data_IF_651162661251
#
_entry.id   IF_651162661251
#
_cell.length_a   1.000
_cell.length_b   1.000
_cell.length_c   1.000
_cell.angle_alpha   90.00
_cell.angle_beta   90.00
_cell.angle_gamma   90.00
#
_symmetry.space_group_name_H-M   'P 1'
#
loop_
_entity.id
_entity.type
_entity.pdbx_description
1 polymer ?
#
# COMPACT_ATOMS: atom_id res chain seq x y z
N UNK A 1 26.64 -28.15 34.57
CA UNK A 1 25.50 -27.48 33.40
C UNK A 1 25.88 -28.61 32.75
N UNK A 2 26.28 -29.61 32.40
CA UNK A 2 26.13 -31.20 31.68
C UNK A 2 25.09 -32.41 31.46
N UNK A 3 23.86 -31.85 32.54
CA UNK A 3 23.13 -32.80 32.73
C UNK A 3 21.61 -32.11 32.40
N UNK A 4 21.32 -30.93 31.39
CA UNK A 4 20.34 -30.38 30.92
C UNK A 4 20.10 -30.96 29.62
N UNK A 5 21.73 -30.66 29.08
CA UNK A 5 21.35 -31.48 27.58
C UNK A 5 21.38 -32.88 27.32
N UNK A 6 21.15 -33.45 28.31
CA UNK A 6 21.27 -35.08 27.82
C UNK A 6 19.61 -35.00 27.96
N UNK A 7 18.82 -34.60 28.94
CA UNK A 7 17.43 -34.80 28.71
C UNK A 7 16.32 -34.01 27.50
N UNK A 8 16.75 -33.14 27.38
CA UNK A 8 16.19 -33.09 25.92
C UNK A 8 16.35 -33.57 24.69
N UNK A 9 17.52 -34.27 24.77
CA UNK A 9 17.93 -35.19 23.18
C UNK A 9 17.37 -36.31 23.53
N UNK A 10 16.94 -37.00 24.92
CA UNK A 10 16.18 -37.96 25.12
C UNK A 10 14.42 -37.85 24.66
N UNK A 11 14.37 -36.89 24.88
CA UNK A 11 12.77 -36.31 24.71
C UNK A 11 12.56 -36.50 23.33
N UNK A 12 13.78 -36.56 22.57
CA UNK A 12 13.43 -35.87 20.67
C UNK A 12 13.07 -37.47 20.04
N UNK A 13 13.58 -38.89 20.74
CA UNK A 13 13.50 -39.87 20.21
C UNK A 13 12.60 -40.85 20.51
N UNK A 14 11.60 -40.57 21.40
CA UNK A 14 10.40 -41.03 21.74
C UNK A 14 9.44 -41.29 21.34
N UNK A 15 9.39 -40.00 20.13
CA UNK A 15 8.35 -39.71 19.30
C UNK A 15 8.48 -40.30 17.91
N UNK A 16 8.87 -41.41 17.91
CA UNK A 16 9.35 -42.08 16.44
C UNK A 16 8.63 -43.54 16.49
N UNK A 17 7.41 -43.83 17.49
CA UNK A 17 7.89 -45.07 17.81
C UNK A 17 5.71 -45.16 17.89
N UNK A 18 4.48 -44.68 16.95
CA UNK A 18 3.68 -45.53 17.58
C UNK A 18 2.71 -44.50 16.26
N UNK A 19 2.27 -46.01 15.54
CA UNK A 19 0.93 -45.71 14.62
C UNK A 19 0.29 -44.57 13.72
N UNK A 20 0.46 -45.26 12.19
CA UNK A 20 -0.85 -45.73 11.43
C UNK A 20 -2.14 -45.08 12.09
N UNK A 21 -2.96 -44.11 11.28
CA UNK A 21 -4.03 -44.01 10.17
C UNK A 21 -4.80 -42.84 9.83
N UNK A 22 -4.69 -43.10 8.66
CA UNK A 22 -5.83 -41.87 8.19
C UNK A 22 -6.47 -40.72 8.40
N UNK A 23 -6.02 -39.34 7.67
CA UNK A 23 -6.85 -38.75 6.72
C UNK A 23 -6.11 -38.07 5.51
N UNK A 24 -6.52 -37.98 4.43
CA UNK A 24 -5.95 -37.13 3.64
C UNK A 24 -6.10 -36.02 2.87
N UNK A 25 -5.17 -35.26 2.44
CA UNK A 25 -5.25 -33.76 1.86
C UNK A 25 -4.81 -32.40 2.34
N UNK A 26 -3.72 -32.22 1.82
CA UNK A 26 -3.49 -30.60 2.14
C UNK A 26 -2.03 -30.80 3.27
N UNK A 27 -1.19 -31.49 3.41
CA UNK A 27 0.14 -30.71 4.05
C UNK A 27 1.13 -31.15 3.18
N UNK A 28 1.64 -29.69 2.27
CA UNK A 28 2.93 -29.58 1.24
C UNK A 28 3.49 -28.52 1.28
N UNK A 29 3.39 -27.35 2.40
CA UNK A 29 3.76 -26.19 2.41
C UNK A 29 5.29 -26.27 3.21
N UNK A 30 4.93 -26.71 4.55
CA UNK A 30 6.59 -26.96 5.42
C UNK A 30 7.16 -27.62 5.32
N UNK A 31 7.43 -28.66 4.36
CA UNK A 31 8.68 -29.59 3.99
C UNK A 31 9.70 -28.98 3.12
N UNK A 32 9.14 -27.62 2.09
CA UNK A 32 10.34 -27.02 1.16
C UNK A 32 11.47 -26.12 2.01
N UNK A 33 11.73 -26.35 3.30
CA UNK A 33 12.69 -26.06 3.46
C UNK A 33 14.23 -26.52 4.30
N UNK A 34 13.74 -27.94 3.24
CA UNK A 34 15.40 -28.68 3.64
C UNK A 34 16.15 -28.82 1.58
N UNK A 35 15.26 -28.06 0.92
CA UNK A 35 16.49 -27.80 -0.53
C UNK A 35 17.70 -26.90 -0.41
N UNK A 36 18.57 -26.98 -0.82
CA UNK A 36 19.57 -26.37 -0.96
C UNK A 36 19.53 -25.00 -0.89
N UNK A 37 19.76 -23.54 -1.01
CA UNK A 37 19.34 -22.90 -1.86
C UNK A 37 20.11 -22.62 -2.62
N UNK A 38 19.40 -21.76 -3.93
CA UNK A 38 20.07 -21.20 -4.91
C UNK A 38 21.44 -21.04 -5.30
N UNK A 39 21.37 -20.24 -4.38
CA UNK A 39 23.14 -19.74 -3.75
C UNK A 39 23.76 -21.08 -3.56
N UNK A 40 23.54 -21.62 -2.70
CA UNK A 40 24.38 -22.86 -2.15
C UNK A 40 24.51 -23.88 -3.66
N UNK A 41 24.36 -24.06 -4.66
CA UNK A 41 24.17 -24.86 -5.62
C UNK A 41 25.19 -23.61 -6.71
N UNK A 42 25.09 -22.50 -7.19
CA UNK A 42 25.63 -21.39 -7.47
C UNK A 42 27.13 -21.72 -7.00
N UNK A 43 26.90 -21.53 -6.02
CA UNK A 43 28.86 -21.30 -5.35
C UNK A 43 29.42 -22.66 -5.58
N UNK A 44 28.82 -24.05 -5.36
CA UNK A 44 29.35 -25.76 -5.65
C UNK A 44 29.68 -25.37 -7.63
N UNK A 45 29.11 -24.97 -8.22
CA UNK A 45 28.93 -24.67 -9.58
C UNK A 45 30.15 -23.85 -9.88
N UNK A 46 30.82 -23.33 -9.03
CA UNK A 46 31.68 -21.83 -9.67
C UNK A 46 33.02 -22.24 -8.57
N UNK A 47 32.66 -23.27 -7.56
CA UNK A 47 33.69 -23.96 -7.15
C UNK A 47 34.57 -23.15 -5.63
N UNK A 48 33.68 -22.36 -5.44
CA UNK A 48 33.58 -20.83 -4.50
C UNK A 48 33.20 -21.41 -3.11
N UNK A 49 34.38 -21.48 -2.17
CA UNK A 49 33.75 -21.53 -0.92
C UNK A 49 33.60 -20.09 0.31
N UNK A 50 33.12 -20.15 0.98
CA UNK A 50 33.47 -18.85 1.72
C UNK A 50 34.61 -17.49 1.99
N UNK A 51 35.64 -18.33 1.88
CA UNK A 51 37.11 -17.67 1.71
C UNK A 51 37.56 -17.14 3.04
N UNK A 52 38.81 -18.19 2.87
CA UNK A 52 39.70 -17.78 4.45
C UNK A 52 39.04 -18.67 5.87
N UNK A 53 39.24 -18.27 6.69
CA UNK A 53 39.04 -19.02 7.91
C UNK A 53 37.45 -19.59 7.93
N UNK A 54 36.72 -18.77 6.73
CA UNK A 54 35.16 -18.99 6.99
C UNK A 54 34.97 -19.95 6.25
N UNK A 55 35.59 -20.76 5.51
CA UNK A 55 35.64 -21.79 4.36
C UNK A 55 35.29 -23.34 5.74
N UNK A 56 35.96 -23.17 6.80
CA UNK A 56 35.28 -24.09 7.98
C UNK A 56 33.95 -24.27 7.80
N UNK A 57 33.13 -23.52 8.21
CA UNK A 57 31.70 -22.74 8.11
C UNK A 57 30.39 -23.06 6.94
N UNK A 58 29.59 -23.95 7.09
CA UNK A 58 29.02 -24.73 6.40
C UNK A 58 28.07 -23.75 6.34
N UNK A 59 27.51 -23.29 4.61
CA UNK A 59 27.12 -22.41 4.34
C UNK A 59 25.71 -21.92 4.70
N UNK A 60 24.86 -23.12 5.36
CA UNK A 60 23.83 -22.44 6.06
C UNK A 60 23.36 -21.97 7.54
N UNK A 61 24.77 -22.72 7.68
CA UNK A 61 25.37 -22.12 9.20
C UNK A 61 25.59 -20.13 8.78
N UNK A 62 26.67 -19.97 8.04
CA UNK A 62 26.64 -18.55 7.39
C UNK A 62 25.36 -17.84 7.11
N UNK A 63 24.71 -18.46 6.75
CA UNK A 63 22.61 -17.79 6.51
C UNK A 63 21.84 -17.63 7.55
N UNK A 64 22.11 -18.90 8.55
CA UNK A 64 22.00 -18.12 10.66
C UNK A 64 22.30 -17.11 10.87
N UNK A 65 23.24 -16.69 10.58
CA UNK A 65 24.38 -15.74 11.33
C UNK A 65 23.76 -14.86 10.46
N UNK A 66 24.19 -14.23 9.27
CA UNK A 66 23.15 -13.28 8.23
C UNK A 66 21.86 -12.90 9.21
N UNK A 67 21.01 -13.95 9.06
CA UNK A 67 19.18 -13.21 9.84
C UNK A 67 19.58 -12.88 10.96
N UNK A 68 20.42 -13.63 11.73
CA UNK A 68 20.88 -12.53 13.40
C UNK A 68 21.35 -11.14 13.51
N UNK A 69 22.17 -11.04 12.14
CA UNK A 69 22.88 -9.78 11.94
C UNK A 69 21.42 -8.50 11.40
N UNK A 70 20.68 -9.12 10.78
CA UNK A 70 19.57 -8.44 10.26
C UNK A 70 19.88 -7.99 8.79
N UNK A 71 18.94 -7.31 7.71
CA UNK A 71 18.78 -6.71 6.75
C UNK A 71 20.11 -5.84 6.18
N UNK A 72 19.88 -4.79 7.39
CA UNK A 72 21.09 -3.70 7.04
C UNK A 72 22.59 -3.99 6.63
N UNK A 73 22.78 -5.07 7.88
CA UNK A 73 24.07 -5.58 8.01
C UNK A 73 24.51 -6.50 7.01
N UNK A 74 23.63 -7.68 7.01
CA UNK A 74 23.32 -8.80 5.84
C UNK A 74 23.99 -7.62 4.43
N UNK A 75 23.11 -6.93 4.21
CA UNK A 75 23.83 -6.05 2.60
C UNK A 75 25.03 -5.55 2.51
N UNK A 76 25.09 -5.43 3.80
CA UNK A 76 26.83 -4.28 4.00
C UNK A 76 27.50 -5.73 3.82
N UNK A 77 27.58 -7.10 4.50
CA UNK A 77 28.79 -8.04 3.87
C UNK A 77 28.61 -8.42 2.53
N UNK A 78 27.76 -8.20 1.54
CA UNK A 78 27.93 -8.46 0.24
C UNK A 78 29.19 -7.57 -1.04
N UNK A 79 29.76 -6.86 -0.07
CA UNK A 79 30.95 -5.90 -0.46
C UNK A 79 32.18 -6.96 0.13
N UNK A 80 32.08 -7.55 0.96
CA UNK A 80 33.79 -8.15 1.31
C UNK A 80 34.01 -9.27 0.21
N UNK A 81 33.36 -9.83 -0.27
CA UNK A 81 34.17 -10.84 -1.24
C UNK A 81 32.61 -11.62 -2.27
N UNK A 82 33.09 -11.63 -3.53
CA UNK A 82 32.43 -12.51 -4.08
C UNK A 82 31.47 -13.55 -3.91
N UNK A 83 32.06 -14.69 -3.17
CA UNK A 83 31.01 -15.42 -2.22
C UNK A 83 30.06 -15.21 -1.56
N UNK A 84 30.58 -14.35 -0.38
CA UNK A 84 29.53 -13.52 0.20
C UNK A 84 28.20 -12.85 -0.72
N UNK A 85 28.57 -12.08 -1.66
CA UNK A 85 27.68 -11.61 -2.44
C UNK A 85 26.50 -12.56 -3.00
N UNK A 86 27.11 -13.27 -3.72
CA UNK A 86 26.37 -14.76 -3.96
C UNK A 86 25.19 -14.52 -3.02
N UNK A 87 25.09 -15.51 -1.34
CA UNK A 87 25.10 -15.90 -0.88
C UNK A 87 23.93 -15.02 0.01
N UNK A 88 24.39 -13.41 0.01
CA UNK A 88 23.74 -12.79 0.72
C UNK A 88 22.72 -12.08 -0.52
N UNK A 89 22.86 -11.88 -1.79
CA UNK A 89 21.71 -11.94 -3.17
C UNK A 89 20.30 -12.95 -2.79
N UNK A 90 20.84 -13.91 -2.13
CA UNK A 90 19.34 -15.24 -2.39
C UNK A 90 18.36 -14.57 -1.57
N UNK A 91 17.33 -14.79 -2.41
CA UNK A 91 15.93 -14.46 -2.15
C UNK A 91 15.11 -14.92 -1.00
N UNK A 92 15.47 -15.97 -0.91
CA UNK A 92 15.20 -16.59 0.75
C UNK A 92 15.73 -15.86 1.65
N UNK A 93 16.84 -15.51 1.76
CA UNK A 93 17.21 -14.66 3.27
C UNK A 93 15.96 -13.14 3.57
N UNK A 94 15.89 -12.87 2.23
CA UNK A 94 15.50 -11.59 1.75
C UNK A 94 13.96 -11.63 2.28
N UNK A 95 13.56 -12.87 2.09
CA UNK A 95 12.17 -13.24 2.24
C UNK A 95 11.99 -13.35 3.93
N UNK A 96 12.68 -14.00 4.54
CA UNK A 96 12.91 -14.24 5.92
C UNK A 96 13.00 -12.44 6.41
N UNK A 97 13.55 -11.21 5.86
CA UNK A 97 13.76 -10.53 6.54
C UNK A 97 12.80 -9.60 6.36
N UNK A 98 12.02 -9.60 5.53
CA UNK A 98 10.70 -8.98 5.04
C UNK A 98 9.61 -9.73 5.73
N UNK A 99 9.63 -10.66 5.94
CA UNK A 99 8.50 -11.12 6.53
C UNK A 99 8.57 -11.03 8.29
N UNK A 100 9.58 -10.78 9.16
CA UNK A 100 10.35 -10.85 10.33
C UNK A 100 10.25 -9.40 10.72
N UNK A 101 10.37 -8.19 10.13
CA UNK A 101 10.48 -6.95 10.39
C UNK A 101 9.04 -6.45 11.27
N UNK A 102 9.15 -7.07 12.49
CA UNK A 102 8.10 -6.56 13.33
C UNK A 102 8.12 -4.93 13.19
N UNK A 103 8.73 -3.93 12.60
CA UNK A 103 8.72 -2.85 12.42
C UNK A 103 7.57 -1.49 11.91
N UNK A 104 6.93 -2.27 10.79
CA UNK A 104 6.39 -1.91 9.89
C UNK A 104 4.83 -2.02 9.14
N UNK A 105 4.16 -3.08 10.41
CA UNK A 105 3.00 -3.72 10.12
C UNK A 105 2.32 -4.02 9.02
N UNK A 106 3.16 -3.88 7.65
CA UNK A 106 2.88 -4.59 6.55
C UNK A 106 3.13 -6.25 6.30
N UNK A 107 1.81 -6.47 6.23
CA UNK A 107 1.73 -7.87 5.61
C UNK A 107 2.86 -8.18 4.41
N UNK A 108 3.38 -9.55 4.57
CA UNK A 108 4.18 -9.55 3.44
C UNK A 108 3.47 -9.93 2.29
N UNK A 109 1.93 -10.34 2.16
CA UNK A 109 1.38 -10.45 0.73
C UNK A 109 0.78 -8.89 0.20
N UNK A 110 0.84 -8.06 1.16
CA UNK A 110 0.72 -6.56 0.67
C UNK A 110 2.14 -6.29 -0.48
N UNK A 111 3.71 -6.61 0.58
CA UNK A 111 4.77 -6.08 -0.44
C UNK A 111 4.69 -7.38 -1.80
N UNK A 112 4.37 -8.43 -1.94
CA UNK A 112 4.27 -8.80 -3.24
C UNK A 112 3.12 -8.84 -3.79
N UNK A 113 2.20 -8.46 -3.79
CA UNK A 113 1.57 -7.19 -4.65
C UNK A 113 1.67 -6.37 -4.94
N UNK A 114 2.22 -5.15 -4.10
CA UNK A 114 2.60 -4.13 -5.08
C UNK A 114 4.11 -4.85 -5.97
N UNK A 115 4.80 -5.49 -5.40
CA UNK A 115 6.21 -5.51 -6.29
C UNK A 115 5.54 -6.28 -7.69
N UNK A 116 4.52 -7.20 -7.52
CA UNK A 116 4.10 -7.76 -9.10
C UNK A 116 3.20 -7.00 -9.84
N UNK A 117 2.57 -5.80 -9.66
CA UNK A 117 1.04 -5.08 -9.75
C UNK A 117 1.62 -3.90 -10.23
N UNK A 118 2.42 -3.43 -8.99
CA UNK A 118 2.03 -1.73 -9.08
C UNK A 118 3.47 -1.40 -9.66
N UNK A 119 4.15 -1.80 -9.79
CA UNK A 119 5.98 -1.62 -10.47
C UNK A 119 5.55 -0.83 -11.82
N UNK A 120 5.21 -0.98 -12.72
CA UNK A 120 5.16 -0.57 -14.23
C UNK A 120 4.07 0.77 -13.95
N UNK A 121 4.25 1.91 -15.28
CA UNK A 121 3.48 2.79 -15.11
C UNK A 121 2.12 2.95 -14.90
N UNK A 122 1.36 3.82 -14.53
CA UNK A 122 0.71 4.74 -15.04
C UNK A 122 0.39 4.92 -16.37
N UNK A 123 -0.50 4.65 -17.72
CA UNK A 123 -1.00 3.41 -17.16
C UNK A 123 -0.63 2.21 -17.25
N UNK A 124 -1.39 1.12 -16.41
CA UNK A 124 -0.26 0.02 -16.04
C UNK A 124 -0.51 -1.04 -17.18
N UNK A 125 -0.19 -0.19 -18.06
CA UNK A 125 -0.06 -1.85 -19.32
C UNK A 125 1.32 -2.74 -18.94
N UNK A 126 0.74 -3.65 -18.08
CA UNK A 126 2.11 -4.52 -18.24
C UNK A 126 2.14 -5.35 -19.82
N UNK A 127 3.28 -5.27 -19.80
CA UNK A 127 3.72 -6.15 -21.36
C UNK A 127 3.01 -7.09 -21.51
N UNK A 128 2.89 -7.40 -22.41
CA UNK A 128 1.67 -8.90 -23.11
C UNK A 128 2.83 -9.68 -22.82
N UNK A 129 3.65 -9.86 -22.63
CA UNK A 129 4.87 -10.76 -22.22
C UNK A 129 5.15 -11.52 -20.46
N UNK A 130 4.50 -12.82 -19.91
CA UNK A 130 4.53 -13.50 -19.26
C UNK A 130 6.16 -13.82 -18.68
N UNK A 131 6.84 -12.55 -18.81
CA UNK A 131 8.16 -13.41 -18.30
C UNK A 131 8.00 -12.52 -16.59
N UNK A 132 8.35 -13.95 -15.84
CA UNK A 132 8.21 -13.96 -14.52
C UNK A 132 9.30 -12.95 -13.98
N UNK A 133 8.90 -11.59 -13.63
CA UNK A 133 10.05 -10.96 -13.64
C UNK A 133 10.87 -11.35 -12.14
N UNK A 134 12.30 -12.03 -12.50
CA UNK A 134 12.95 -12.57 -11.27
C UNK A 134 13.03 -11.18 -10.36
N UNK A 135 12.10 -11.30 -9.07
CA UNK A 135 12.53 -9.88 -7.91
C UNK A 135 13.45 -10.06 -7.05
N UNK A 136 14.43 -9.10 -7.22
CA UNK A 136 15.94 -9.38 -6.37
C UNK A 136 14.96 -8.84 -5.42
N UNK A 137 14.88 -9.38 -4.01
CA UNK A 137 14.55 -8.90 -2.97
C UNK A 137 15.28 -8.32 -2.27
N UNK A 138 16.36 -8.37 -1.71
CA UNK A 138 17.68 -7.46 -1.96
C UNK A 138 17.38 -5.75 -2.50
N UNK A 139 17.69 -6.19 -3.66
CA UNK A 139 17.10 -4.60 -4.12
C UNK A 139 15.97 -4.23 -3.99
N UNK A 140 14.79 -4.71 -3.90
CA UNK A 140 13.67 -4.26 -3.19
C UNK A 140 13.78 -3.51 -1.90
N UNK A 141 14.11 -4.14 -0.94
CA UNK A 141 14.66 -3.75 0.41
C UNK A 141 15.63 -2.65 0.60
N UNK A 142 16.28 -2.98 -0.36
CA UNK A 142 17.65 -1.67 -0.54
C UNK A 142 16.48 0.20 -1.08
N UNK A 143 15.89 -0.45 -1.87
CA UNK A 143 14.98 0.65 -2.74
C UNK A 143 14.06 1.40 -1.64
N UNK A 144 13.57 0.63 -0.80
CA UNK A 144 12.61 0.82 0.10
C UNK A 144 13.21 1.53 1.75
N UNK A 145 13.86 1.28 1.85
CA UNK A 145 15.00 1.12 2.80
C UNK A 145 15.32 3.04 2.54
N UNK A 146 15.41 3.26 1.31
CA UNK A 146 16.37 5.30 1.03
C UNK A 146 14.77 6.01 0.84
N UNK A 147 13.37 5.37 0.51
CA UNK A 147 12.36 5.81 0.48
C UNK A 147 12.05 6.78 2.04
N UNK A 148 12.02 8.03 1.52
CA UNK A 148 11.50 9.17 3.03
C UNK A 148 9.77 8.88 2.68
N UNK A 149 9.34 9.20 3.67
CA UNK A 149 7.84 9.09 3.52
C UNK A 149 7.27 9.79 2.61
N UNK A 150 5.91 9.98 2.29
CA UNK A 150 5.22 11.08 1.54
C UNK A 150 4.01 11.31 2.02
N UNK A 151 3.13 12.20 1.70
CA UNK A 151 2.16 13.09 2.28
C UNK A 151 1.05 12.35 1.54
N UNK A 152 0.06 11.96 2.42
CA UNK A 152 -1.03 11.34 1.66
C UNK A 152 -2.09 12.04 2.15
N UNK A 153 -3.05 12.79 0.93
CA UNK A 153 -4.67 13.32 0.92
C UNK A 153 -5.64 12.13 0.13
N UNK A 154 -6.46 12.16 1.08
CA UNK A 154 -7.57 11.82 0.45
C UNK A 154 -9.03 12.94 0.29
N UNK A 155 -8.99 13.51 -1.03
CA UNK A 155 -9.99 14.88 -1.01
C UNK A 155 -11.75 14.57 -0.95
N UNK A 156 -11.78 13.78 -0.30
CA UNK A 156 -13.37 13.27 -0.37
C UNK A 156 -14.01 14.92 -0.16
N UNK A 157 -15.39 14.77 -0.73
CA UNK A 157 -16.44 16.07 -0.31
C UNK A 157 -17.13 15.82 0.82
N UNK A 158 -17.11 14.79 1.74
CA UNK A 158 -17.68 14.75 3.20
C UNK A 158 -16.88 15.01 3.69
N UNK A 159 -15.81 14.13 3.89
CA UNK A 159 -14.39 14.35 4.88
C UNK A 159 -13.19 14.28 3.97
N UNK A 160 -12.38 15.18 3.81
CA UNK A 160 -10.82 14.79 3.53
C UNK A 160 -10.19 14.44 4.89
N UNK A 161 -8.86 12.97 4.14
CA UNK A 161 -7.93 12.51 5.13
C UNK A 161 -6.91 12.46 4.95
N UNK A 162 -6.01 12.34 5.86
CA UNK A 162 -4.38 13.22 5.45
C UNK A 162 -3.41 12.51 6.63
N UNK A 163 -2.40 12.40 6.14
CA UNK A 163 -1.35 11.39 6.88
C UNK A 163 -0.09 10.77 6.36
N UNK A 164 0.71 10.21 6.77
CA UNK A 164 2.02 9.90 6.44
C UNK A 164 1.47 8.39 5.99
N UNK A 165 2.57 8.21 4.54
CA UNK A 165 2.52 6.51 3.92
C UNK A 165 2.99 5.52 5.18
N UNK A 166 4.39 5.73 6.00
CA UNK A 166 4.47 5.32 6.67
C UNK A 166 3.67 4.35 8.03
N UNK A 167 2.46 4.90 7.81
CA UNK A 167 1.18 4.51 8.96
C UNK A 167 0.24 3.97 8.11
N UNK A 168 -0.40 2.77 8.96
CA UNK A 168 -1.44 1.81 8.09
C UNK A 168 -2.70 2.89 8.20
N UNK A 169 -2.87 3.99 8.75
CA UNK A 169 -4.29 4.83 9.38
C UNK A 169 -3.99 6.21 8.92
N UNK A 170 -4.66 7.35 8.12
CA UNK A 170 -4.86 8.42 8.51
C UNK A 170 -4.10 9.21 9.75
N UNK A 171 -3.44 9.83 9.53
CA UNK A 171 -3.04 11.16 10.73
C UNK A 171 -4.22 11.61 10.99
N UNK A 172 -5.04 12.07 10.02
CA UNK A 172 -6.10 13.22 10.51
C UNK A 172 -7.05 13.05 9.64
N UNK A 173 -8.33 13.73 10.01
CA UNK A 173 -9.01 13.91 8.81
C UNK A 173 -10.01 15.16 9.09
N UNK A 174 -10.64 16.03 7.81
CA UNK A 174 -11.66 17.12 8.29
C UNK A 174 -12.39 17.39 7.21
N UNK A 175 -13.59 18.36 7.74
CA UNK A 175 -14.67 18.19 7.01
C UNK A 175 -15.13 18.99 6.32
N UNK A 176 -14.73 18.42 4.99
CA UNK A 176 -14.22 19.34 3.67
C UNK A 176 -15.16 19.85 3.15
N UNK A 177 -16.91 19.50 3.12
CA UNK A 177 -18.21 20.38 2.61
C UNK A 177 -18.39 21.69 3.65
N UNK A 178 -17.80 21.74 5.07
CA UNK A 178 -17.67 22.76 6.26
C UNK A 178 -16.42 23.62 6.11
N UNK A 179 -15.53 23.06 5.58
CA UNK A 179 -14.68 24.03 5.75
C UNK A 179 -13.92 24.72 4.43
N UNK A 180 -13.99 23.81 3.69
CA UNK A 180 -13.37 24.29 1.79
C UNK A 180 -14.35 24.45 0.53
N UNK A 181 -15.33 24.00 1.05
CA UNK A 181 -16.65 23.77 0.08
C UNK A 181 -16.27 22.17 -0.77
N UNK A 182 -16.87 23.03 -1.93
CA UNK A 182 -16.75 21.66 -3.31
C UNK A 182 -15.06 21.93 -3.95
N UNK A 183 -14.46 20.99 -3.52
CA UNK A 183 -12.80 20.98 -4.01
C UNK A 183 -13.04 19.76 -5.42
N UNK A 184 -13.70 19.40 -5.57
CA UNK A 184 -13.74 18.82 -6.95
C UNK A 184 -13.94 19.72 -8.42
N UNK A 185 -14.35 21.44 -7.48
CA UNK A 185 -14.36 22.75 -8.98
C UNK A 185 -13.10 22.77 -8.99
N UNK A 186 -12.18 22.67 -10.13
CA UNK A 186 -10.89 23.65 -10.49
C UNK A 186 -10.70 25.11 -10.41
N UNK A 187 -10.92 25.54 -8.71
CA UNK A 187 -10.69 26.58 -8.34
C UNK A 187 -9.24 26.64 -7.92
N UNK A 188 -8.59 27.36 -8.33
CA UNK A 188 -7.02 27.45 -7.83
C UNK A 188 -6.79 28.12 -6.46
N UNK A 189 -7.58 28.98 -6.05
CA UNK A 189 -7.73 29.79 -4.82
C UNK A 189 -8.17 28.97 -3.73
N UNK A 190 -9.05 27.89 -3.82
CA UNK A 190 -9.68 27.05 -2.92
C UNK A 190 -8.95 26.09 -3.09
N UNK A 191 -8.24 25.28 -3.91
CA UNK A 191 -7.27 23.89 -3.61
C UNK A 191 -6.03 24.58 -3.04
N UNK A 192 -5.41 25.46 -3.20
CA UNK A 192 -4.46 25.99 -2.77
C UNK A 192 -4.87 26.17 -0.98
N UNK A 193 -6.07 26.81 -0.76
CA UNK A 193 -6.18 26.99 0.92
C UNK A 193 -6.48 25.73 1.64
N UNK A 194 -6.94 24.92 0.58
CA UNK A 194 -7.25 23.30 1.04
C UNK A 194 -5.49 22.56 1.24
N UNK A 195 -4.89 23.06 0.29
CA UNK A 195 -3.71 21.93 0.86
C UNK A 195 -2.79 23.00 1.40
N UNK A 196 -2.41 24.18 1.72
CA UNK A 196 -2.36 24.61 2.86
C UNK A 196 -2.50 24.55 4.04
N UNK A 197 -3.95 24.70 4.29
CA UNK A 197 -4.80 23.73 5.14
C UNK A 197 -3.90 22.80 5.71
N UNK A 198 -3.89 21.56 4.89
CA UNK A 198 -3.67 20.42 5.43
C UNK A 198 -1.99 20.33 5.64
N UNK A 199 -1.32 21.17 4.84
CA UNK A 199 -0.11 20.72 5.07
C UNK A 199 0.60 21.55 6.89
N UNK A 200 -0.01 22.57 6.92
CA UNK A 200 -0.04 23.14 7.82
C UNK A 200 -1.05 22.05 9.23
N UNK A 201 -1.64 21.56 9.20
CA UNK A 201 -2.47 21.01 10.17
C UNK A 201 -1.20 19.71 10.48
N UNK A 202 -0.50 19.08 9.15
CA UNK A 202 0.67 17.78 9.59
C UNK A 202 1.59 18.71 10.29
N UNK A 203 1.76 19.87 10.01
CA UNK A 203 3.20 20.99 10.68
C UNK A 203 4.51 20.28 9.89
N UNK A 204 3.93 20.13 8.03
CA UNK A 204 5.18 20.27 6.99
C UNK A 204 5.38 20.66 6.72
N UNK A 205 6.48 21.00 5.96
CA UNK A 205 6.79 21.80 4.34
C UNK A 205 6.30 21.48 3.42
N UNK A 206 5.29 21.84 2.44
CA UNK A 206 5.15 20.98 1.45
C UNK A 206 6.62 20.71 0.23
N UNK A 207 7.63 21.31 0.68
CA UNK A 207 8.60 21.26 -0.16
C UNK A 207 9.60 20.19 0.17
N UNK A 208 9.06 19.55 1.35
CA UNK A 208 10.08 18.59 2.01
C UNK A 208 9.67 17.09 1.13
N UNK A 209 8.77 16.74 1.12
CA UNK A 209 7.85 15.90 0.82
C UNK A 209 6.60 15.68 -0.36
N UNK A 210 6.80 14.36 -1.25
CA UNK A 210 6.56 14.45 -2.54
C UNK A 210 4.48 14.06 -1.82
N UNK A 211 3.72 14.26 -2.65
CA UNK A 211 2.19 13.78 -2.35
C UNK A 211 1.76 12.73 -3.56
N UNK A 212 0.65 11.61 -2.74
CA UNK A 212 0.03 11.12 -3.13
C UNK A 212 -1.70 11.40 -2.86
N UNK A 213 -2.10 11.94 -3.60
CA UNK A 213 -3.39 12.54 -3.53
C UNK A 213 -4.38 11.33 -4.62
N UNK A 214 -6.03 11.06 -3.79
CA UNK A 214 -6.46 10.47 -4.03
C UNK A 214 -7.64 11.81 -4.65
N UNK A 215 -7.83 11.49 -6.15
CA UNK A 215 -8.68 12.35 -7.12
C UNK A 215 -10.08 11.77 -7.35
N UNK A 216 -11.07 12.72 -6.99
CA UNK A 216 -12.60 12.09 -7.00
C UNK A 216 -13.22 11.60 -8.43
N UNK A 217 -14.27 10.37 -8.73
CA UNK A 217 -14.56 10.02 -9.82
C UNK A 217 -15.43 11.23 -10.07
N UNK A 218 -15.34 12.09 -10.54
CA UNK A 218 -16.07 13.39 -10.93
C UNK A 218 -16.13 13.10 -12.62
N UNK A 219 -16.84 14.00 -13.32
CA UNK A 219 -17.27 14.04 -14.90
C UNK A 219 -17.21 12.36 -15.43
N UNK A 220 -17.80 11.87 -14.98
CA UNK A 220 -17.84 10.25 -15.52
C UNK A 220 -18.04 10.01 -16.78
N UNK A 221 -19.37 10.49 -17.56
CA UNK A 221 -19.14 10.52 -18.73
C UNK A 221 -18.03 10.50 -19.53
N UNK A 222 -17.89 9.60 -20.95
CA UNK A 222 -16.80 9.84 -21.89
C UNK A 222 -17.07 10.66 -22.58
N UNK A 223 -17.92 11.85 -23.09
CA UNK A 223 -17.84 12.83 -23.23
C UNK A 223 -16.30 13.69 -23.44
N UNK A 224 -16.04 14.99 -24.49
CA UNK A 224 -14.74 15.31 -24.86
C UNK A 224 -15.17 16.69 -23.41
N UNK A 225 -16.01 16.84 -23.68
CA UNK A 225 -16.87 17.94 -22.11
C UNK A 225 -16.05 17.40 -20.71
N UNK A 226 -16.47 16.56 -20.35
CA UNK A 226 -15.58 15.25 -19.57
C UNK A 226 -14.40 15.43 -19.22
N UNK A 227 -13.84 14.59 -20.12
CA UNK A 227 -12.48 14.42 -20.42
C UNK A 227 -12.17 16.23 -19.80
N UNK A 228 -12.39 16.95 -20.65
CA UNK A 228 -11.76 18.34 -20.32
C UNK A 228 -12.08 18.58 -18.81
N UNK A 229 -13.02 19.18 -18.29
CA UNK A 229 -12.83 19.00 -16.72
C UNK A 229 -12.13 18.70 -16.12
N UNK A 230 -11.72 17.11 -16.55
CA UNK A 230 -10.89 16.19 -15.48
C UNK A 230 -9.32 16.41 -15.66
N UNK A 231 -9.02 17.06 -17.11
CA UNK A 231 -8.12 17.56 -17.03
C UNK A 231 -7.63 19.09 -16.73
N UNK A 232 -8.69 19.66 -16.75
CA UNK A 232 -8.93 20.68 -16.00
C UNK A 232 -8.73 21.05 -14.69
N UNK A 233 -9.22 20.11 -13.76
CA UNK A 233 -9.17 20.29 -12.37
C UNK A 233 -7.58 19.41 -12.24
N UNK A 234 -7.04 18.43 -13.20
CA UNK A 234 -6.02 17.75 -13.10
C UNK A 234 -4.91 18.74 -12.70
N UNK A 235 -4.72 19.65 -14.02
CA UNK A 235 -3.87 20.91 -14.12
C UNK A 235 -3.95 21.81 -12.78
N UNK A 236 -5.28 21.99 -12.73
CA UNK A 236 -5.37 22.96 -11.36
C UNK A 236 -4.39 22.89 -10.41
N UNK A 237 -4.89 21.62 -9.83
CA UNK A 237 -4.36 20.50 -8.61
C UNK A 237 -2.85 20.46 -9.14
N UNK A 238 -2.17 20.12 -9.91
CA UNK A 238 -0.83 20.10 -10.61
C UNK A 238 -0.07 21.85 -9.84
N UNK A 239 -0.54 22.84 -11.06
CA UNK A 239 -0.19 23.85 -11.13
C UNK A 239 0.14 24.57 -9.19
N UNK A 240 -1.12 24.15 -9.00
CA UNK A 240 -1.61 24.67 -7.09
C UNK A 240 -0.35 23.88 -6.26
N UNK A 241 -0.17 22.76 -6.59
CA UNK A 241 1.07 21.67 -5.48
C UNK A 241 2.60 22.20 -6.20
N UNK A 242 2.66 22.06 -7.37
CA UNK A 242 4.21 22.95 -7.22
C UNK A 242 4.48 24.60 -7.25
N UNK A 243 2.79 25.22 -7.36
CA UNK A 243 3.75 26.68 -6.80
C UNK A 243 3.80 26.53 -5.31
N UNK A 244 3.78 24.94 -4.76
CA UNK A 244 3.59 25.37 -3.28
C UNK A 244 4.71 24.71 -3.11
N UNK A 245 5.74 24.32 -4.26
CA UNK A 245 7.41 23.50 -4.47
C UNK A 245 7.46 22.38 -3.76
N UNK A 246 6.09 21.30 -4.22
CA UNK A 246 5.66 20.23 -3.54
C UNK A 246 6.70 19.08 -4.96
N UNK A 247 7.84 18.29 -4.61
CA UNK A 247 8.85 17.75 -5.12
C UNK A 247 8.20 16.76 -6.34
N UNK A 248 6.97 16.08 -5.88
CA UNK A 248 6.57 14.88 -6.88
C UNK A 248 5.51 15.05 -6.38
N UNK A 249 4.26 15.29 -7.26
CA UNK A 249 2.62 14.74 -7.06
C UNK A 249 2.28 13.66 -7.89
N UNK A 250 1.46 12.24 -6.93
CA UNK A 250 0.80 10.98 -7.62
C UNK A 250 -0.54 11.53 -7.56
N UNK A 251 -0.86 11.39 -8.92
CA UNK A 251 -2.74 12.11 -8.49
C UNK A 251 -3.22 10.65 -8.94
N UNK A 252 -4.24 9.55 -8.02
CA UNK A 252 -4.90 8.54 -8.50
C UNK A 252 -6.35 8.26 -8.61
N UNK A 253 -7.36 7.89 -8.90
CA UNK A 253 -8.51 8.08 -8.47
C UNK A 253 -8.75 7.24 -7.71
N UNK A 254 -9.57 7.65 -6.31
CA UNK A 254 -9.91 6.95 -5.45
C UNK A 254 -10.13 6.06 -5.82
N UNK A 255 -11.50 4.97 -6.75
CA UNK A 255 -11.67 3.90 -6.46
C UNK A 255 -10.42 2.54 -6.78
N UNK A 256 -9.72 3.14 -7.59
CA UNK A 256 -8.20 2.51 -8.46
C UNK A 256 -7.75 2.38 -7.22
N UNK A 257 -7.44 3.76 -6.13
CA UNK A 257 -6.88 3.11 -4.49
C UNK A 257 -7.59 1.92 -3.51
N UNK A 258 -8.74 2.33 -3.62
CA UNK A 258 -9.19 1.54 -3.07
C UNK A 258 -9.32 0.23 -2.77
N UNK A 259 -9.39 0.21 -4.74
CA UNK A 259 -9.79 -1.79 -5.28
C UNK A 259 -8.04 -2.20 -4.95
N UNK A 260 -6.95 -1.36 -5.42
CA UNK A 260 -5.48 -1.81 -4.78
C UNK A 260 -5.33 -1.83 -3.46
N UNK A 261 -6.18 -1.57 -2.89
CA UNK A 261 -5.98 -1.66 -1.20
C UNK A 261 -6.98 -3.14 -0.55
N UNK A 262 -7.62 -3.61 -1.16
CA UNK A 262 -8.12 -4.60 -1.21
C UNK A 262 -7.02 -5.69 -1.55
N UNK A 263 -5.88 -5.53 -2.50
CA UNK A 263 -5.07 -6.01 -3.10
C UNK A 263 -5.30 -7.10 -4.44
N UNK A 264 -6.49 -6.06 -5.26
CA UNK A 264 -6.39 -6.75 -6.69
C UNK A 264 -6.65 -5.46 -7.24
N UNK A 265 -6.65 -6.02 -8.66
CA UNK A 265 -6.42 -4.57 -10.00
C UNK A 265 -7.64 -4.84 -10.69
N UNK A 266 -8.22 -5.88 -10.61
CA UNK A 266 -9.40 -5.99 -11.77
C UNK A 266 -10.49 -5.93 -10.62
N UNK A 267 -12.00 -5.55 -10.64
CA UNK A 267 -13.20 -5.61 -10.30
C UNK A 267 -14.07 -4.15 -10.27
N UNK A 268 -15.40 -4.28 -9.74
CA UNK A 268 -16.22 -2.97 -9.91
C UNK A 268 -16.04 -2.79 -8.05
N UNK A 269 -15.74 -1.44 -8.58
CA UNK A 269 -15.94 -0.37 -6.94
C UNK A 269 -17.23 0.17 -7.23
N UNK A 270 -17.85 -0.17 -5.87
CA UNK A 270 -18.94 0.37 -5.88
C UNK A 270 -18.78 1.53 -4.40
N UNK A 271 -18.32 2.61 -4.76
CA UNK A 271 -18.03 3.47 -3.61
C UNK A 271 -19.34 4.60 -3.03
N UNK A 272 -19.90 4.84 -2.19
CA UNK A 272 -20.93 5.27 -1.00
C UNK A 272 -20.17 6.54 -0.94
N UNK A 273 -20.12 7.54 -1.54
CA UNK A 273 -19.72 8.85 -0.66
C UNK A 273 -20.63 9.86 -0.37
N UNK A 274 -20.21 10.91 0.28
CA UNK A 274 -21.13 12.19 0.64
C UNK A 274 -22.20 12.60 -0.32
N UNK A 275 -22.35 12.86 -1.25
CA UNK A 275 -22.94 13.06 -2.48
C UNK A 275 -23.27 12.40 -3.74
N UNK A 276 -22.57 11.52 -3.40
CA UNK A 276 -23.27 10.58 -4.58
C UNK A 276 -22.34 9.06 -4.55
N UNK A 277 -22.93 8.12 -4.86
CA UNK A 277 -22.47 6.70 -5.00
C UNK A 277 -22.07 6.19 -6.53
N UNK A 278 -20.53 5.71 -7.02
CA UNK A 278 -20.33 5.49 -7.96
C UNK A 278 -20.24 4.08 -8.04
N UNK A 279 -20.25 3.23 -9.47
CA UNK A 279 -20.28 2.11 -9.35
C UNK A 279 -19.48 2.21 -10.92
N UNK A 280 -17.93 1.40 -10.11
CA UNK A 280 -16.91 1.72 -10.74
C UNK A 280 -16.13 -0.04 -11.56
N UNK A 281 -16.29 0.26 -12.73
CA UNK A 281 -15.64 -0.92 -13.30
C UNK A 281 -14.55 -0.86 -13.53
N UNK A 282 -13.13 -1.29 -13.21
CA UNK A 282 -11.77 -1.18 -13.15
C UNK A 282 -11.13 -2.58 -13.95
N UNK A 283 -10.33 -2.65 -15.10
CA UNK A 283 -9.63 -3.96 -15.24
C UNK A 283 -7.71 -3.33 -15.22
N UNK A 284 -7.30 -3.87 -14.92
CA UNK A 284 -5.81 -4.55 -14.78
C UNK A 284 -5.29 -2.55 -14.24
N UNK A 285 -6.27 -1.70 -13.71
CA UNK A 285 -5.70 -0.90 -13.07
C UNK A 285 -6.32 0.46 -13.68
N UNK A 286 -6.64 0.31 -14.89
CA UNK A 286 -7.77 1.17 -15.89
C UNK A 286 -8.87 1.59 -15.16
N UNK A 287 -9.95 2.42 -14.84
CA UNK A 287 -10.79 2.39 -15.65
C UNK A 287 -11.57 2.50 -16.21
N UNK A 288 -12.66 1.56 -16.74
CA UNK A 288 -13.28 1.30 -18.22
C UNK A 288 -14.61 2.13 -18.33
N UNK A 289 -13.90 3.82 -18.40
CA UNK A 289 -15.31 4.23 -19.02
C UNK A 289 -16.35 4.20 -19.89
N UNK A 290 -15.98 3.30 -21.11
CA UNK A 290 -16.09 2.69 -22.48
C UNK A 290 -17.26 1.65 -21.92
N UNK A 291 -17.52 0.81 -20.47
CA UNK A 291 -17.74 -0.58 -20.15
C UNK A 291 -19.09 0.71 -20.00
N UNK A 292 -18.86 1.39 -18.80
CA UNK A 292 -20.01 2.22 -18.43
C UNK A 292 -19.55 2.78 -16.84
N UNK A 293 -19.25 4.06 -16.22
CA UNK A 293 -18.93 4.03 -15.14
C UNK A 293 -21.06 5.24 -14.49
N UNK A 294 -21.10 4.38 -13.55
CA UNK A 294 -22.84 4.82 -13.28
C UNK A 294 -22.13 5.67 -12.05
N UNK A 295 -23.24 6.75 -11.60
CA UNK A 295 -22.76 7.36 -10.80
C UNK A 295 -24.54 7.87 -9.94
N UNK A 296 -24.78 7.44 -9.02
CA UNK A 296 -26.21 7.41 -8.52
C UNK A 296 -26.28 8.93 -7.55
N UNK A 297 -26.91 9.76 -7.76
CA UNK A 297 -27.28 11.03 -6.61
C UNK A 297 -27.59 10.84 -5.18
N UNK A 298 -27.28 9.64 -4.82
CA UNK A 298 -27.97 9.03 -3.70
C UNK A 298 -26.21 8.98 -3.03
N UNK A 299 -26.30 9.63 -1.78
CA UNK A 299 -25.04 9.40 -0.71
C UNK A 299 -25.60 10.10 0.52
N UNK A 300 -24.07 10.10 1.47
CA UNK A 300 -24.81 10.34 3.05
C UNK A 300 -25.58 11.58 3.29
N UNK A 301 -25.28 12.81 2.27
CA UNK A 301 -26.00 13.65 2.11
C UNK A 301 -27.82 13.67 1.94
N UNK A 302 -27.95 13.11 1.15
CA UNK A 302 -29.65 12.82 1.12
C UNK A 302 -30.18 11.60 2.10
N UNK A 303 -29.17 10.59 2.72
CA UNK A 303 -29.70 9.75 3.98
C UNK A 303 -29.61 10.92 4.93
N UNK A 304 -28.85 11.78 5.30
CA UNK A 304 -28.83 12.74 6.65
C UNK A 304 -30.11 13.71 6.68
N UNK A 305 -30.55 13.99 5.73
CA UNK A 305 -31.68 14.56 4.58
C UNK A 305 -33.40 14.08 5.13
N UNK A 306 -32.80 12.77 4.96
CA UNK A 306 -34.19 11.92 5.08
C UNK A 306 -34.21 11.34 6.36
N UNK A 307 -33.48 11.07 7.10
CA UNK A 307 -33.63 11.45 9.01
C UNK A 307 -34.04 12.43 9.59
N UNK A 308 -33.71 13.69 8.87
CA UNK A 308 -34.22 15.17 9.68
C UNK A 308 -35.20 14.92 9.30
N UNK A 309 -35.85 14.57 7.65
CA UNK A 309 -37.57 14.68 7.78
C UNK A 309 -38.12 13.19 8.75
N UNK A 310 -37.68 12.03 8.84
CA UNK A 310 -38.37 11.64 9.61
C UNK A 310 -38.31 11.87 11.54
N UNK A 311 -37.21 12.48 11.73
CA UNK A 311 -36.90 13.30 12.52
C UNK A 311 -38.17 14.43 13.03
N UNK A 312 -38.26 15.25 12.05
CA UNK A 312 -39.39 16.18 12.16
C UNK A 312 -40.81 15.74 12.12
N UNK A 313 -40.99 14.25 11.41
CA UNK A 313 -42.51 14.00 11.61
C UNK A 313 -42.67 13.09 12.68
N UNK A 314 -41.47 12.38 13.85
CA UNK A 314 -41.77 12.00 15.22
C UNK A 314 -41.93 13.13 15.90
N UNK A 315 -41.73 14.86 16.18
CA UNK A 315 -41.87 15.93 16.36
C UNK A 315 -40.30 15.99 17.06
N UNK A 316 -39.34 15.12 17.14
CA UNK A 316 -38.60 15.68 17.81
C UNK A 316 -37.06 16.80 17.42
N UNK A 317 -36.98 17.10 17.96
CA UNK A 317 -36.00 18.56 17.89
C UNK A 317 -35.01 18.57 18.18
N UNK A 318 -34.11 18.81 17.04
CA UNK A 318 -32.87 19.02 16.65
C UNK A 318 -32.09 19.65 16.91
N UNK A 319 -31.24 20.29 17.28
CA UNK A 319 -30.91 21.80 17.14
C UNK A 319 -30.33 22.64 15.88
N UNK A 320 -29.43 21.11 15.15
CA UNK A 320 -28.61 21.50 14.22
C UNK A 320 -28.79 20.24 12.53
N UNK A 321 -28.42 20.20 11.60
CA UNK A 321 -27.89 19.48 10.36
C UNK A 321 -26.57 18.67 11.03
N UNK A 322 -25.87 19.15 12.19
CA UNK A 322 -24.78 18.45 12.40
C UNK A 322 -25.33 17.32 13.25
N UNK A 323 -25.61 17.54 14.33
CA UNK A 323 -26.69 16.67 15.06
C UNK A 323 -27.06 15.20 14.24
N UNK A 324 -27.90 15.71 13.56
CA UNK A 324 -28.74 14.66 12.72
C UNK A 324 -27.54 13.77 11.87
N UNK A 325 -26.38 14.00 11.62
CA UNK A 325 -25.36 13.47 10.99
C UNK A 325 -24.63 12.97 11.72
N UNK A 326 -24.23 13.40 13.26
CA UNK A 326 -23.68 12.42 14.20
C UNK A 326 -24.70 11.38 14.71
N UNK A 327 -25.83 11.38 14.37
CA UNK A 327 -26.42 10.62 14.93
C UNK A 327 -26.88 9.02 13.73
N UNK A 328 -26.22 9.54 12.42
CA UNK A 328 -26.05 8.89 11.77
C UNK A 328 -25.43 8.36 11.37
N UNK A 329 -23.96 8.96 11.65
CA UNK A 329 -22.95 8.09 12.07
C UNK A 329 -22.44 7.16 13.41
N UNK A 330 -23.22 7.42 14.28
CA UNK A 330 -23.25 6.17 15.74
C UNK A 330 -24.07 5.54 15.41
N UNK A 331 -25.34 6.03 15.24
CA UNK A 331 -26.39 4.60 15.45
C UNK A 331 -27.10 3.76 14.19
N UNK A 332 -26.86 4.47 12.98
CA UNK A 332 -27.17 4.30 11.72
C UNK A 332 -26.23 3.23 10.72
N UNK A 333 -24.86 3.38 11.68
CA UNK A 333 -23.36 2.69 11.07
C UNK A 333 -23.02 1.05 11.90
N UNK A 334 -23.35 -0.03 11.31
CA UNK A 334 -23.05 -0.80 11.20
C UNK A 334 -22.72 -0.98 9.51
N UNK A 335 -21.01 -1.55 9.63
CA UNK A 335 -20.45 -1.81 8.12
C UNK A 335 -20.39 -0.44 7.31
N UNK A 336 -18.97 -0.11 7.11
CA UNK A 336 -17.71 -0.03 5.93
C UNK A 336 -16.39 0.64 6.13
N UNK A 337 -15.53 -0.19 5.78
CA UNK A 337 -14.26 -0.46 5.68
C UNK A 337 -13.20 1.02 5.64
N UNK A 338 -12.60 1.33 6.63
CA UNK A 338 -12.16 2.36 6.69
C UNK A 338 -10.51 1.86 6.75
N UNK A 339 -10.32 1.12 6.29
CA UNK A 339 -8.45 0.26 6.59
C UNK A 339 -7.54 0.40 5.44
N UNK A 340 -8.11 0.71 4.82
CA UNK A 340 -7.47 0.26 3.19
C UNK A 340 -6.60 1.40 2.19
N UNK A 341 -7.38 2.93 2.31
CA UNK A 341 -6.21 3.68 1.47
C UNK A 341 -4.61 4.41 1.74
N UNK A 342 -4.36 3.77 3.32
CA UNK A 342 -2.97 4.43 3.84
C UNK A 342 -2.17 3.59 3.57
N UNK A 343 -2.76 2.23 3.75
CA UNK A 343 -1.34 0.83 3.58
C UNK A 343 -0.88 1.18 2.07
N UNK A 344 -0.91 1.85 1.53
CA UNK A 344 -1.22 1.56 -0.04
C UNK A 344 -0.03 2.76 -0.32
N UNK A 345 0.29 3.81 0.05
CA UNK A 345 1.13 4.58 -0.24
C UNK A 345 2.65 4.08 0.06
N UNK A 346 2.91 3.44 0.83
CA UNK A 346 3.81 2.72 1.02
C UNK A 346 4.77 2.11 -0.15
N UNK A 347 3.27 2.02 -1.63
CA UNK A 347 3.63 0.49 -2.31
C UNK A 347 4.07 1.95 -3.76
N UNK A 348 3.41 3.12 -4.29
CA UNK A 348 3.02 3.89 -4.84
C UNK A 348 4.38 5.08 -5.32
N UNK A 349 5.41 4.67 -3.97
CA UNK A 349 6.51 6.12 -3.50
C UNK A 349 7.57 5.45 -3.95
N UNK A 350 7.70 3.79 -4.17
CA UNK A 350 8.93 3.21 -4.76
C UNK A 350 9.26 3.81 -6.07
N UNK A 351 8.55 4.51 -6.89
CA UNK A 351 8.52 4.96 -8.76
C UNK A 351 8.80 6.63 -8.61
N UNK A 352 8.85 7.49 -7.65
CA UNK A 352 8.89 8.55 -8.48
C UNK A 352 10.71 8.84 -8.31
N UNK A 353 11.41 8.25 -7.28
CA UNK A 353 13.20 8.43 -7.13
C UNK A 353 13.60 8.80 -8.20
N UNK A 354 13.19 7.90 -9.37
CA UNK A 354 14.60 7.51 -10.43
C UNK A 354 13.81 8.31 -12.04
N UNK A 355 12.82 8.35 -12.01
CA UNK A 355 12.10 9.03 -13.18
C UNK A 355 11.81 10.65 -13.48
N UNK A 356 12.27 11.51 -12.58
CA UNK A 356 12.76 12.99 -12.50
C UNK A 356 13.75 13.67 -12.36
N UNK A 357 14.91 13.06 -13.16
CA UNK A 357 16.00 13.43 -13.18
C UNK A 357 16.24 14.31 -14.67
N UNK A 358 15.34 13.90 -15.67
CA UNK A 358 15.56 13.58 -17.01
C UNK A 358 13.90 13.96 -17.93
N UNK A 359 13.31 14.59 -17.32
CA UNK A 359 12.21 15.32 -17.73
C UNK A 359 12.36 16.71 -17.84
#
# INVERSE_FOLDING_TARGET
>A
MAKLLKKVFESVKIRCNNNNNSCSSNLNETNRWFMKSDSCLELEELGLGLGGEFDRIPVDLFIQILKLLGPKESARISIVCKSWRIIVSDNRLWIYFLQNQNQLQQPWDSIVFAEKHLRSGYPLFQSIYNQSIQLSFMHIYGQRAQLNGSVIIDGGSGYCKFGWSKYASPSGRSATFLEFGNIESPMYSRLRHFFATIYNRMQVKPSKYPIVLSVPICHYDDTESAKAARRQLKETIYSVLFDMNVPAVCALNQATLALFAARRVSGIVVNIGFHVTSIVPILRGKVMREVGVEVLGQGAVKLTGYLRELMQQKNMNFGSLYTVRTLKEVFILFVSVVKSVFCLCLEVHQRQGTLLKNA
#
